data_IF_976226516067
#
_entry.id   IF_976226516067
#
_cell.length_a   1.000
_cell.length_b   1.000
_cell.length_c   1.000
_cell.angle_alpha   90.00
_cell.angle_beta   90.00
_cell.angle_gamma   90.00
#
_symmetry.space_group_name_H-M   'P 1'
#
loop_
_entity.id
_entity.type
_entity.pdbx_description
1 polymer ?
#
# COMPACT_ATOMS: atom_id res chain seq x y z
N UNK A 1 -16.81 -4.13 -18.87
CA UNK A 1 -15.71 -4.09 -17.79
C UNK A 1 -15.15 -3.32 -17.64
N UNK A 2 -15.36 -2.13 -16.53
CA UNK A 2 -14.34 -0.73 -16.21
C UNK A 2 -13.79 -1.24 -15.52
N UNK A 3 -12.08 -0.39 -15.91
CA UNK A 3 -11.16 -0.84 -14.98
C UNK A 3 -10.89 -0.15 -13.76
N UNK A 4 -11.19 -1.02 -12.48
CA UNK A 4 -11.33 -0.16 -10.90
C UNK A 4 -10.66 1.20 -10.77
N UNK A 5 -9.46 1.19 -11.18
CA UNK A 5 -9.05 2.41 -10.98
C UNK A 5 -9.44 3.62 -11.45
N UNK A 6 -10.32 3.54 -12.51
CA UNK A 6 -10.28 5.09 -13.38
C UNK A 6 -11.62 5.47 -12.28
N UNK A 7 -12.60 4.53 -11.88
CA UNK A 7 -13.75 5.52 -10.80
C UNK A 7 -13.28 5.74 -9.78
N UNK A 8 -12.29 5.20 -9.13
CA UNK A 8 -11.85 5.92 -7.85
C UNK A 8 -10.25 7.02 -8.01
N UNK A 9 -10.69 6.89 -9.81
CA UNK A 9 -9.20 8.55 -9.53
C UNK A 9 -10.48 9.29 -9.70
N UNK A 10 -11.56 9.14 -10.47
CA UNK A 10 -12.91 10.23 -10.42
C UNK A 10 -13.29 10.55 -9.60
N UNK A 11 -13.52 9.84 -8.43
CA UNK A 11 -13.99 9.95 -6.91
C UNK A 11 -13.13 10.95 -6.17
N UNK A 12 -11.66 10.77 -5.78
CA UNK A 12 -10.82 10.81 -5.68
C UNK A 12 -10.25 12.48 -5.82
N UNK A 13 -10.60 12.61 -7.49
CA UNK A 13 -10.39 14.20 -8.12
C UNK A 13 -11.15 14.96 -7.45
N UNK A 14 -12.70 14.59 -7.80
CA UNK A 14 -13.87 15.43 -7.21
C UNK A 14 -13.52 15.38 -5.83
N UNK A 15 -13.02 14.30 -4.68
CA UNK A 15 -12.97 15.11 -3.05
C UNK A 15 -11.83 15.85 -3.08
N UNK A 16 -11.46 15.88 -3.74
CA UNK A 16 -9.48 16.99 -3.53
C UNK A 16 -10.33 18.27 -4.12
N UNK A 17 -10.51 18.07 -5.17
CA UNK A 17 -11.32 19.63 -5.87
C UNK A 17 -12.37 20.21 -4.43
N UNK A 18 -13.32 19.78 -4.01
CA UNK A 18 -13.88 19.83 -2.56
C UNK A 18 -13.42 20.57 -1.60
N UNK A 19 -12.33 20.21 -1.48
CA UNK A 19 -11.51 19.92 -0.16
C UNK A 19 -10.71 21.30 -0.16
N UNK A 20 -9.95 21.76 -1.39
CA UNK A 20 -9.26 22.81 -1.92
C UNK A 20 -10.44 24.21 -2.02
N UNK A 21 -11.14 24.00 -3.09
CA UNK A 21 -12.52 24.84 -2.79
C UNK A 21 -13.03 25.11 -1.04
N UNK A 22 -12.90 24.08 -0.43
CA UNK A 22 -13.09 24.46 0.84
C UNK A 22 -12.63 25.43 1.58
N UNK A 23 -10.70 25.00 0.92
CA UNK A 23 -9.95 25.59 2.22
C UNK A 23 -9.63 26.91 1.25
N UNK A 24 -10.24 27.35 0.41
CA UNK A 24 -9.98 28.97 -0.07
C UNK A 24 -10.98 29.54 0.17
N UNK A 25 -12.09 28.98 0.26
CA UNK A 25 -13.78 29.86 1.01
C UNK A 25 -13.29 30.00 2.25
N UNK A 26 -12.52 29.31 3.24
CA UNK A 26 -12.23 29.22 4.33
C UNK A 26 -11.24 30.60 5.29
N UNK A 27 -10.27 30.28 3.82
CA UNK A 27 -9.01 30.98 4.16
C UNK A 27 -8.71 32.39 3.69
N UNK A 28 -10.00 32.66 2.23
CA UNK A 28 -10.11 33.76 1.38
C UNK A 28 -8.57 34.14 0.52
N UNK A 29 -7.63 33.06 0.70
CA UNK A 29 -6.57 32.78 -0.13
C UNK A 29 -6.97 31.54 -1.55
N UNK A 30 -6.36 32.26 -2.66
CA UNK A 30 -6.63 31.19 -3.74
C UNK A 30 -5.15 30.71 -3.99
N UNK A 31 -5.72 29.00 -4.05
CA UNK A 31 -4.33 28.28 -4.23
C UNK A 31 -4.11 28.09 -5.94
N UNK A 32 -2.59 28.47 -6.44
CA UNK A 32 -2.27 28.69 -7.81
C UNK A 32 -2.42 27.50 -8.54
N UNK A 33 -3.17 27.93 -9.60
CA UNK A 33 -3.87 26.81 -10.61
C UNK A 33 -2.67 25.47 -10.92
N UNK A 34 -1.38 25.75 -10.63
CA UNK A 34 -0.53 24.34 -10.84
C UNK A 34 -0.46 23.45 -9.65
N UNK A 35 -0.95 24.30 -8.43
CA UNK A 35 -1.04 23.31 -7.26
C UNK A 35 -1.91 23.02 -7.37
N UNK A 36 -3.05 23.40 -7.65
CA UNK A 36 -4.37 22.98 -8.11
C UNK A 36 -4.61 21.73 -8.87
N UNK A 37 -4.17 22.02 -9.86
CA UNK A 37 -3.84 21.06 -10.99
C UNK A 37 -3.16 19.63 -10.37
N UNK A 38 -1.95 20.11 -9.60
CA UNK A 38 -1.26 18.90 -8.52
C UNK A 38 -2.41 18.18 -7.71
N UNK A 39 -2.98 18.80 -7.18
CA UNK A 39 -3.75 18.08 -6.14
C UNK A 39 -4.75 17.53 -6.58
N UNK A 40 -5.54 17.64 -7.56
CA UNK A 40 -7.25 17.49 -8.08
C UNK A 40 -6.40 16.01 -8.37
N UNK A 41 -4.92 15.82 -9.47
CA UNK A 41 -5.42 14.77 -10.31
C UNK A 41 -5.43 13.56 -9.69
N UNK A 42 -5.42 13.30 -8.61
CA UNK A 42 -4.85 12.02 -7.50
C UNK A 42 -4.09 11.10 -8.19
N UNK A 43 -4.14 10.33 -7.76
CA UNK A 43 -2.67 9.59 -8.15
C UNK A 43 -3.72 8.95 -9.79
N UNK A 44 -2.23 8.34 -10.28
CA UNK A 44 -2.68 7.45 -11.71
C UNK A 44 -2.69 5.56 -11.07
N UNK A 45 -3.07 4.76 -11.85
CA UNK A 45 -2.94 3.52 -11.79
C UNK A 45 -1.75 2.62 -11.73
N UNK A 46 -0.46 3.65 -12.28
CA UNK A 46 0.81 3.17 -12.51
C UNK A 46 1.49 3.77 -10.48
N UNK A 47 0.80 4.77 -9.87
CA UNK A 47 0.93 5.36 -8.79
C UNK A 47 0.63 4.13 -7.70
N UNK A 48 -0.51 3.84 -8.08
CA UNK A 48 -1.16 3.34 -6.97
C UNK A 48 -0.38 1.65 -7.04
N UNK A 49 -0.17 0.97 -8.40
CA UNK A 49 0.60 -0.35 -8.16
C UNK A 49 1.89 0.04 -7.68
N UNK A 50 2.64 1.33 -8.06
CA UNK A 50 4.00 1.34 -7.20
C UNK A 50 3.75 1.06 -6.02
N UNK A 51 3.48 2.24 -5.35
CA UNK A 51 2.62 2.40 -3.79
C UNK A 51 2.15 1.15 -3.24
N UNK A 52 1.79 0.16 -3.78
CA UNK A 52 1.51 -1.22 -3.39
C UNK A 52 2.45 -1.88 -3.65
N UNK A 53 3.03 -2.05 -4.71
CA UNK A 53 4.20 -3.17 -4.65
C UNK A 53 5.01 -3.01 -3.36
N UNK A 54 5.53 -1.14 -3.05
CA UNK A 54 6.78 -0.78 -2.31
C UNK A 54 6.18 -0.90 -0.19
N UNK A 55 4.60 -0.94 -0.33
CA UNK A 55 4.55 -1.00 1.02
C UNK A 55 4.26 -2.96 1.22
N UNK A 56 4.15 -3.75 0.24
CA UNK A 56 4.23 -5.09 0.13
C UNK A 56 5.92 -5.70 0.49
N UNK A 57 6.56 -5.00 -0.52
CA UNK A 57 8.05 -5.54 -0.55
C UNK A 57 8.79 -5.25 1.32
N UNK A 58 8.43 -3.75 1.20
CA UNK A 58 8.98 -3.58 3.01
C UNK A 58 8.19 -4.24 3.81
N UNK A 59 7.01 -4.76 3.71
CA UNK A 59 6.34 -5.60 4.76
C UNK A 59 7.42 -6.79 4.55
N UNK A 60 7.05 -7.21 3.43
CA UNK A 60 8.27 -8.55 3.10
C UNK A 60 9.35 -9.06 3.65
N UNK A 61 10.24 -7.46 3.47
CA UNK A 61 11.54 -7.32 3.72
C UNK A 61 11.66 -7.66 5.26
N UNK A 62 10.59 -6.92 5.96
CA UNK A 62 10.67 -6.35 7.60
C UNK A 62 10.52 -7.68 8.46
N UNK A 63 9.80 -8.66 7.79
CA UNK A 63 9.05 -10.21 8.37
C UNK A 63 9.96 -10.84 8.10
N UNK A 64 11.00 -11.13 6.77
CA UNK A 64 11.88 -12.09 7.06
C UNK A 64 13.02 -11.46 7.55
N UNK A 65 13.63 -10.25 7.91
CA UNK A 65 15.09 -9.98 9.02
C UNK A 65 14.39 -9.93 10.08
N UNK A 66 13.12 -9.80 10.66
CA UNK A 66 12.81 -10.26 12.15
C UNK A 66 13.00 -11.69 12.13
N UNK A 67 12.92 -12.54 11.39
CA UNK A 67 13.31 -13.92 11.25
C UNK A 67 14.57 -14.60 11.60
N UNK A 68 15.25 -13.44 10.38
CA UNK A 68 17.03 -13.74 10.38
C UNK A 68 17.61 -13.30 12.07
N UNK A 69 16.91 -11.92 12.01
CA UNK A 69 17.15 -11.47 13.58
C UNK A 69 17.19 -12.13 15.23
N UNK A 70 16.07 -12.98 14.82
CA UNK A 70 15.24 -13.36 16.01
C UNK A 70 15.56 -14.64 15.98
N UNK A 71 15.97 -15.64 15.42
CA UNK A 71 16.82 -17.23 14.99
C UNK A 71 17.95 -17.06 14.45
N UNK A 72 18.67 -17.70 16.10
CA UNK A 72 20.32 -17.64 15.64
C UNK A 72 20.89 -19.18 14.78
N UNK A 73 19.90 -19.52 14.55
CA UNK A 73 19.81 -20.78 13.46
C UNK A 73 20.11 -20.66 11.88
N UNK A 74 19.28 -19.30 11.55
CA UNK A 74 18.87 -18.93 10.32
C UNK A 74 20.04 -18.06 9.97
N UNK A 75 20.72 -18.47 9.24
CA UNK A 75 22.41 -17.65 9.29
C UNK A 75 22.01 -16.43 7.94
N UNK A 76 20.97 -16.79 7.28
CA UNK A 76 20.78 -16.05 5.41
C UNK A 76 19.32 -15.23 5.34
N UNK A 77 18.94 -14.61 4.74
CA UNK A 77 17.98 -14.06 3.95
C UNK A 77 17.02 -14.93 3.66
N UNK A 78 17.73 -15.91 2.76
CA UNK A 78 17.19 -16.66 2.08
C UNK A 78 16.46 -17.66 2.58
N UNK A 79 16.54 -18.01 3.86
CA UNK A 79 16.23 -19.40 4.46
C UNK A 79 15.02 -18.85 5.77
N UNK A 80 15.31 -17.34 6.05
CA UNK A 80 14.56 -16.37 6.60
C UNK A 80 13.25 -16.50 5.93
N UNK A 81 13.32 -16.21 4.33
CA UNK A 81 12.18 -16.20 4.03
C UNK A 81 11.11 -17.87 3.50
N UNK A 82 12.36 -18.69 3.71
CA UNK A 82 11.30 -20.35 3.46
C UNK A 82 10.74 -20.66 4.90
N UNK A 83 11.14 -19.77 6.00
CA UNK A 83 10.72 -20.52 7.55
C UNK A 83 9.28 -18.91 7.50
N UNK A 84 9.63 -17.69 6.63
CA UNK A 84 8.17 -17.07 6.86
C UNK A 84 7.03 -17.76 6.24
N UNK A 85 7.53 -18.42 4.86
CA UNK A 85 6.11 -19.07 4.05
C UNK A 85 5.69 -20.21 4.90
N UNK A 86 6.62 -21.06 4.99
CA UNK A 86 6.33 -22.74 5.37
C UNK A 86 5.38 -21.87 6.97
N UNK A 87 5.42 -20.99 7.74
CA UNK A 87 4.83 -20.79 8.81
C UNK A 87 3.46 -19.55 8.47
N UNK A 88 3.34 -19.60 7.14
CA UNK A 88 1.76 -18.88 6.83
C UNK A 88 1.22 -20.12 6.29
N UNK A 89 1.58 -20.89 5.43
CA UNK A 89 0.99 -21.96 5.34
C UNK A 89 0.51 -22.80 6.32
N UNK A 90 1.71 -23.02 7.01
CA UNK A 90 1.14 -23.84 8.13
C UNK A 90 -0.18 -23.07 9.22
N UNK A 91 0.33 -21.75 9.58
CA UNK A 91 -1.20 -21.06 10.00
C UNK A 91 -2.44 -21.86 9.21
N UNK A 92 -2.28 -21.42 8.02
CA UNK A 92 -3.76 -21.61 6.93
C UNK A 92 -4.35 -22.86 6.98
N UNK A 93 -2.98 -23.71 7.00
CA UNK A 93 -3.87 -25.26 7.34
C UNK A 93 -4.08 -25.57 8.64
N UNK A 94 -4.02 -25.07 9.50
CA UNK A 94 -4.39 -25.22 10.94
C UNK A 94 -5.68 -24.57 11.16
N UNK A 95 -5.43 -22.87 10.71
CA UNK A 95 -6.88 -22.17 10.34
C UNK A 95 -8.02 -23.29 9.60
N UNK A 96 -7.94 -23.91 8.74
CA UNK A 96 -8.94 -24.46 7.68
C UNK A 96 -8.93 -25.75 8.42
N UNK A 97 -8.67 -26.29 9.83
CA UNK A 97 -8.49 -27.82 9.97
C UNK A 97 -8.47 -28.67 9.51
N UNK A 98 -7.38 -28.62 8.27
CA UNK A 98 -6.52 -30.09 7.68
C UNK A 98 -5.57 -30.40 8.40
N UNK A 99 -4.80 -30.08 9.00
CA UNK A 99 -3.50 -30.19 10.01
C UNK A 99 -4.06 -31.35 10.77
N UNK A 100 -3.39 -32.64 11.27
CA UNK A 100 -3.34 -33.11 12.23
C UNK A 100 -3.62 -32.57 14.08
#
# INVERSE_FOLDING_TARGET
HMRFGRMEKRFNQNTYENIVNLIETTTGKSVGERERMIIARGADEIDLVRSGLEETMITAYQQIREIWKRKRKVEDLRTAAFVSAIQKIGSDYLALGIFP
#
